data_IF_249943939712
#
_entry.id   IF_249943939712
#
_cell.length_a   1.000
_cell.length_b   1.000
_cell.length_c   1.000
_cell.angle_alpha   90.00
_cell.angle_beta   90.00
_cell.angle_gamma   90.00
#
_symmetry.space_group_name_H-M   'P 1'
#
loop_
_entity.id
_entity.type
_entity.pdbx_description
1 polymer ?
#
# COMPACT_ATOMS: atom_id res chain seq x y z
N UNK A 1 17.82 -64.37 -11.08
CA UNK A 1 16.77 -63.85 -10.14
C UNK A 1 16.64 -64.27 -8.78
N UNK A 2 16.63 -62.50 -8.00
CA UNK A 2 16.83 -63.07 -6.75
C UNK A 2 16.00 -61.38 -5.98
N UNK A 3 15.04 -61.76 -5.47
CA UNK A 3 14.44 -60.44 -4.55
C UNK A 3 15.29 -59.81 -4.15
N UNK A 4 15.98 -58.58 -3.84
CA UNK A 4 16.23 -57.95 -2.46
C UNK A 4 15.03 -57.13 -2.10
N UNK A 5 14.50 -57.48 -1.00
CA UNK A 5 13.17 -56.15 -0.44
C UNK A 5 14.06 -55.63 0.14
N UNK A 6 13.63 -53.67 -0.12
CA UNK A 6 13.88 -53.12 0.79
C UNK A 6 12.99 -52.34 1.13
N UNK A 7 12.46 -52.73 2.66
CA UNK A 7 11.75 -51.88 3.41
C UNK A 7 12.01 -50.51 3.35
N UNK A 8 11.49 -49.83 3.11
CA UNK A 8 11.34 -47.90 3.19
C UNK A 8 10.57 -47.75 4.73
N UNK A 9 11.07 -47.44 5.57
CA UNK A 9 10.56 -47.03 6.72
C UNK A 9 10.33 -45.54 6.75
N UNK A 10 8.87 -44.70 6.08
CA UNK A 10 8.99 -43.44 6.42
C UNK A 10 9.06 -42.77 7.68
N UNK A 11 10.17 -42.26 8.01
CA UNK A 11 10.49 -41.53 9.33
C UNK A 11 9.57 -40.50 9.26
N UNK A 12 8.62 -39.98 9.67
CA UNK A 12 7.90 -38.75 10.15
C UNK A 12 7.78 -37.73 8.72
N UNK A 13 6.90 -37.81 8.52
CA UNK A 13 6.43 -36.59 7.51
C UNK A 13 6.04 -35.52 8.22
N UNK A 14 6.64 -34.57 8.44
CA UNK A 14 5.88 -33.16 8.21
C UNK A 14 6.04 -32.39 10.01
N UNK A 15 6.92 -31.65 10.82
CA UNK A 15 6.08 -30.08 10.91
C UNK A 15 6.90 -29.23 9.96
N UNK A 16 7.49 -29.23 9.47
CA UNK A 16 8.82 -28.12 9.32
C UNK A 16 7.57 -26.96 8.17
N UNK A 17 6.88 -27.60 7.56
CA UNK A 17 6.07 -27.09 6.62
C UNK A 17 4.93 -26.28 7.24
N UNK A 18 4.66 -26.66 8.25
CA UNK A 18 2.67 -26.26 8.96
C UNK A 18 3.59 -25.05 9.91
N UNK A 19 4.62 -24.72 10.62
CA UNK A 19 5.20 -23.67 10.73
C UNK A 19 5.78 -22.59 9.97
N UNK A 20 6.28 -22.90 8.57
CA UNK A 20 6.18 -22.10 8.08
C UNK A 20 5.31 -21.06 7.53
N UNK A 21 3.78 -21.49 6.98
CA UNK A 21 2.55 -21.38 6.78
C UNK A 21 1.96 -20.87 8.19
N UNK A 22 2.17 -21.28 9.43
CA UNK A 22 1.62 -20.33 10.10
C UNK A 22 2.22 -19.01 10.57
N UNK A 23 3.92 -19.00 10.35
CA UNK A 23 4.30 -17.45 10.62
C UNK A 23 4.11 -16.27 9.83
N UNK A 24 3.72 -17.14 8.29
CA UNK A 24 2.88 -15.78 7.29
C UNK A 24 1.83 -15.78 7.48
N UNK A 25 0.72 -16.75 8.08
CA UNK A 25 -0.24 -15.98 8.17
C UNK A 25 -0.10 -15.23 9.48
N UNK A 26 0.53 -15.17 10.41
CA UNK A 26 0.71 -14.57 11.31
C UNK A 26 1.41 -12.75 10.96
N UNK A 27 1.93 -13.09 10.19
CA UNK A 27 2.28 -11.46 9.06
C UNK A 27 1.55 -10.70 8.37
N UNK A 28 0.76 -12.38 7.80
CA UNK A 28 -0.55 -11.15 7.00
C UNK A 28 -1.85 -11.01 8.10
N UNK A 29 -2.12 -11.32 9.32
CA UNK A 29 -3.10 -10.66 10.36
C UNK A 29 -2.24 -10.02 10.72
N UNK A 30 -1.24 -9.47 10.68
CA UNK A 30 -0.54 -8.35 12.04
C UNK A 30 -2.14 -6.82 11.59
N UNK A 31 -2.37 -6.45 12.64
CA UNK A 31 -3.06 -5.02 12.03
C UNK A 31 -1.80 -3.94 11.85
N UNK A 32 -2.51 -3.88 10.43
CA UNK A 32 -1.80 -2.33 10.73
C UNK A 32 -2.28 -1.52 11.21
N UNK A 33 -1.73 -0.92 11.80
CA UNK A 33 -1.44 0.29 13.05
C UNK A 33 -2.10 1.28 11.71
N UNK A 34 -3.46 1.59 11.73
CA UNK A 34 -3.85 2.57 10.62
C UNK A 34 -4.20 3.72 11.25
N UNK A 35 -2.64 4.18 11.43
CA UNK A 35 -2.56 5.96 11.76
C UNK A 35 -3.99 6.94 11.16
N UNK A 36 -4.30 7.00 12.14
CA UNK A 36 -5.65 7.68 11.82
C UNK A 36 -5.08 9.30 11.38
N UNK A 37 -4.92 9.05 10.40
CA UNK A 37 -4.63 10.26 9.23
C UNK A 37 -6.09 11.34 8.83
N UNK A 38 -6.35 12.12 9.37
CA UNK A 38 -7.29 13.17 9.34
C UNK A 38 -7.52 13.79 7.67
N UNK A 39 -7.84 14.18 7.22
CA UNK A 39 -7.81 14.59 5.94
C UNK A 39 -7.47 15.80 6.04
N UNK A 40 -6.12 15.50 4.98
CA UNK A 40 -5.34 16.53 4.41
C UNK A 40 -5.61 17.10 3.49
N UNK A 41 -5.39 19.04 3.65
CA UNK A 41 -5.21 20.09 3.20
C UNK A 41 -4.38 20.51 2.34
N UNK A 42 -4.46 20.65 1.07
CA UNK A 42 -3.37 21.04 0.03
C UNK A 42 -3.66 22.14 -0.93
N UNK A 43 -3.23 23.51 -0.48
CA UNK A 43 -3.57 24.27 -0.79
C UNK A 43 -2.72 24.67 -2.47
N UNK A 44 -3.23 24.39 -4.15
CA UNK A 44 -2.55 24.79 -5.13
C UNK A 44 -2.62 25.93 -5.76
N UNK A 45 -1.60 26.71 -6.14
CA UNK A 45 -1.60 27.81 -6.84
C UNK A 45 -1.35 27.39 -8.59
N UNK A 46 -2.93 27.88 -9.70
CA UNK A 46 -2.74 27.10 -10.46
C UNK A 46 -1.71 27.66 -11.70
N UNK A 47 -0.98 29.04 -11.05
CA UNK A 47 -0.40 29.55 -12.30
C UNK A 47 1.09 28.79 -12.17
N UNK A 48 1.46 27.73 -11.07
CA UNK A 48 2.55 26.89 -10.89
C UNK A 48 2.11 26.07 -10.16
N UNK A 49 1.40 24.77 -10.59
CA UNK A 49 1.00 23.37 -9.92
C UNK A 49 1.85 23.05 -9.24
N UNK A 50 1.98 22.97 -8.02
CA UNK A 50 3.10 22.10 -7.39
C UNK A 50 2.71 20.87 -6.28
N UNK A 51 3.18 19.95 -6.71
CA UNK A 51 2.26 19.02 -5.88
C UNK A 51 3.82 18.52 -4.49
N UNK A 52 3.34 17.75 -3.50
CA UNK A 52 4.33 17.43 -2.32
C UNK A 52 4.62 16.63 -3.06
N UNK A 53 6.37 16.26 -2.61
CA UNK A 53 7.15 15.43 -3.08
C UNK A 53 6.34 13.86 -2.75
N UNK A 54 7.15 12.39 -3.21
CA UNK A 54 6.07 11.69 -3.05
C UNK A 54 6.43 11.16 -1.07
N UNK A 55 7.84 11.76 -0.45
CA UNK A 55 8.55 11.92 0.46
C UNK A 55 6.96 12.41 1.78
N UNK A 56 6.53 13.60 0.98
CA UNK A 56 5.61 14.53 1.56
C UNK A 56 4.40 13.96 1.62
N UNK A 57 4.24 12.80 1.29
CA UNK A 57 2.83 11.87 0.85
C UNK A 57 3.22 11.19 1.31
N UNK A 58 3.98 10.20 1.84
CA UNK A 58 4.21 9.41 3.34
C UNK A 58 4.19 9.78 4.27
N UNK A 59 4.60 11.20 4.69
CA UNK A 59 4.50 11.74 5.78
C UNK A 59 2.84 12.97 6.04
N UNK A 60 2.53 12.66 5.32
CA UNK A 60 1.17 13.34 5.20
C UNK A 60 -0.14 12.57 5.05
N UNK A 61 0.15 11.13 4.64
CA UNK A 61 -0.64 10.04 4.35
C UNK A 61 -0.68 8.76 5.57
N UNK A 62 0.89 8.72 6.29
CA UNK A 62 1.54 8.17 6.84
C UNK A 62 1.54 6.37 5.89
N UNK A 63 1.06 6.43 4.25
CA UNK A 63 1.57 5.64 3.32
C UNK A 63 2.71 5.25 3.88
N UNK A 64 3.17 3.93 4.21
CA UNK A 64 4.36 3.06 4.41
C UNK A 64 5.26 2.72 2.87
N UNK A 65 4.43 2.84 1.76
CA UNK A 65 5.07 2.41 0.33
C UNK A 65 4.89 3.57 -0.41
N UNK A 66 6.55 3.76 -1.05
CA UNK A 66 6.55 4.55 -2.53
C UNK A 66 5.89 4.41 -3.55
N UNK A 67 5.58 3.13 -3.97
CA UNK A 67 4.78 3.32 -5.25
C UNK A 67 2.96 3.53 -4.52
N UNK A 68 3.04 3.19 -3.58
CA UNK A 68 1.49 4.17 -3.34
C UNK A 68 1.53 5.39 -2.98
N UNK A 69 2.50 5.84 -2.05
CA UNK A 69 2.41 7.35 -2.36
C UNK A 69 3.02 8.17 -3.86
N UNK A 70 3.29 7.54 -4.72
CA UNK A 70 3.20 7.51 -5.82
C UNK A 70 1.93 7.83 -6.81
N UNK A 71 0.83 6.63 -6.37
CA UNK A 71 -0.55 6.58 -6.86
C UNK A 71 -1.13 7.73 -6.03
N UNK A 72 -0.85 7.74 -5.15
CA UNK A 72 -1.58 8.98 -4.86
C UNK A 72 -1.46 10.40 -4.89
N UNK A 73 -0.11 10.71 -5.56
CA UNK A 73 0.20 11.86 -5.71
C UNK A 73 0.17 11.96 -7.48
N UNK A 74 -0.19 10.58 -8.30
CA UNK A 74 -0.35 10.63 -9.67
C UNK A 74 -1.91 11.46 -10.03
N UNK A 75 -2.67 10.60 -8.71
CA UNK A 75 -4.09 11.16 -8.84
C UNK A 75 -4.06 12.40 -8.92
N UNK A 76 -3.30 13.40 -7.76
CA UNK A 76 -3.51 14.83 -7.44
C UNK A 76 -3.14 15.54 -8.52
N UNK A 77 -2.37 14.57 -9.19
CA UNK A 77 -1.89 15.61 -10.59
C UNK A 77 -3.09 15.59 -11.20
N UNK A 78 -4.14 14.27 -11.32
CA UNK A 78 -4.99 14.81 -12.48
C UNK A 78 -6.00 15.89 -11.56
N UNK A 79 -6.44 15.65 -10.13
CA UNK A 79 -7.76 16.58 -9.35
C UNK A 79 -6.93 17.91 -10.01
N UNK A 80 -5.97 18.27 -9.55
CA UNK A 80 -5.04 19.76 -9.31
C UNK A 80 -4.81 20.21 -10.90
N UNK A 81 -4.53 19.49 -12.11
CA UNK A 81 -4.92 19.92 -13.11
C UNK A 81 -6.25 20.56 -13.73
N UNK A 82 -7.60 19.14 -13.29
CA UNK A 82 -9.17 19.33 -13.32
C UNK A 82 -9.25 20.78 -13.11
N UNK A 83 -9.15 21.06 -11.59
CA UNK A 83 -9.89 22.17 -10.82
C UNK A 83 -8.86 23.41 -11.58
N UNK A 84 -7.62 22.98 -11.65
CA UNK A 84 -7.31 24.53 -12.11
C UNK A 84 -7.55 25.20 -13.81
N UNK A 85 -8.56 24.31 -14.32
CA UNK A 85 -9.00 24.83 -15.95
C UNK A 85 -10.11 26.08 -15.13
N UNK A 86 -10.62 26.48 -13.94
CA UNK A 86 -11.84 27.16 -13.59
C UNK A 86 -11.11 28.10 -12.74
N UNK A 87 -10.49 27.85 -11.98
CA UNK A 87 -9.46 28.96 -11.12
C UNK A 87 -8.08 28.97 -10.65
N UNK A 88 -7.82 30.13 -10.37
CA UNK A 88 -6.31 30.45 -10.10
C UNK A 88 -5.92 29.91 -8.83
N UNK A 89 -6.80 29.26 -7.55
CA UNK A 89 -5.76 28.86 -6.56
C UNK A 89 -7.19 27.56 -6.41
N UNK A 90 -6.51 26.68 -6.03
CA UNK A 90 -7.99 25.45 -5.56
C UNK A 90 -7.40 24.98 -4.22
N UNK A 91 -8.33 24.03 -4.03
CA UNK A 91 -7.86 23.78 -2.44
C UNK A 91 -8.54 22.32 -2.74
N UNK A 92 -7.25 21.22 -2.68
CA UNK A 92 -7.77 19.47 -2.41
C UNK A 92 -7.37 19.12 -0.93
N UNK A 93 -8.64 18.13 -1.06
CA UNK A 93 -8.61 17.49 -0.06
C UNK A 93 -7.98 15.92 -0.14
N UNK A 94 -7.33 15.35 0.75
CA UNK A 94 -6.93 14.16 0.45
C UNK A 94 -7.59 13.23 1.75
N UNK A 95 -8.76 12.39 1.37
CA UNK A 95 -8.62 11.26 1.48
C UNK A 95 -7.88 10.35 2.21
N UNK A 96 -6.90 9.75 2.83
CA UNK A 96 -6.41 9.07 2.74
C UNK A 96 -7.22 7.77 2.58
N UNK A 97 -8.01 7.25 3.36
CA UNK A 97 -8.57 6.16 3.90
C UNK A 97 -9.85 5.69 2.47
N UNK A 98 -10.09 6.88 1.84
CA UNK A 98 -10.23 6.29 0.28
C UNK A 98 -9.31 5.79 -0.62
N UNK A 99 -8.32 6.53 -0.83
CA UNK A 99 -7.09 6.53 -1.36
C UNK A 99 -6.43 4.91 -1.25
N UNK A 100 -6.16 4.77 -0.16
CA UNK A 100 -5.68 3.45 0.10
C UNK A 100 -6.21 2.25 -0.09
N UNK A 101 -7.66 2.18 0.25
CA UNK A 101 -8.72 1.52 -0.17
C UNK A 101 -8.80 0.58 -1.79
N UNK A 102 -8.57 1.92 -2.34
CA UNK A 102 -9.20 2.02 -4.07
C UNK A 102 -7.34 1.30 -4.52
N UNK A 103 -6.00 1.84 -3.71
CA UNK A 103 -4.79 0.94 -4.33
C UNK A 103 -4.81 -0.60 -3.79
N UNK A 104 -5.74 -1.00 -2.45
CA UNK A 104 -5.52 -2.32 -2.33
C UNK A 104 -6.95 -2.68 -2.89
N UNK A 105 -7.35 -2.53 -4.23
CA UNK A 105 -8.49 -2.98 -5.12
C UNK A 105 -8.24 -3.57 -6.36
N UNK A 106 -6.90 -2.98 -7.08
CA UNK A 106 -6.21 -2.89 -8.17
C UNK A 106 -4.91 -4.28 -7.76
#
# INVERSE_FOLDING_TARGET
MNASSFSFRPAAVVPLAAAALALAAALAAAPASAQETGPVTLEIDCARPALPSQQDITRLTGVANFSQAYAVRARLMGDAKRACQSADKVRLVLDVEADTRQVARR
#
